data_IF_971725327138
#
_entry.id   IF_971725327138
#
_cell.length_a   1.000
_cell.length_b   1.000
_cell.length_c   1.000
_cell.angle_alpha   90.00
_cell.angle_beta   90.00
_cell.angle_gamma   90.00
#
_symmetry.space_group_name_H-M   'P 1'
#
loop_
_entity.id
_entity.type
_entity.pdbx_description
1 polymer ?
#
# COMPACT_ATOMS: atom_id res chain seq x y z
N UNK A 1 1.80 -11.23 15.81
CA UNK A 1 1.92 -10.28 16.49
C UNK A 1 1.39 -9.03 14.76
N UNK A 2 0.59 -7.78 15.47
CA UNK A 2 0.92 -7.03 14.74
C UNK A 2 1.36 -5.94 14.28
N UNK A 3 2.36 -5.54 12.95
CA UNK A 3 3.27 -4.82 12.59
C UNK A 3 2.61 -3.70 11.80
N UNK A 4 2.68 -2.50 12.33
CA UNK A 4 2.28 -1.10 11.57
C UNK A 4 3.64 -0.57 11.23
N UNK A 5 3.05 0.12 10.19
CA UNK A 5 4.50 1.28 9.53
C UNK A 5 3.86 2.31 8.66
N UNK A 6 4.21 3.39 9.43
CA UNK A 6 3.70 4.78 8.65
C UNK A 6 5.17 4.90 7.27
N UNK A 7 3.75 5.15 6.26
CA UNK A 7 4.43 5.32 4.41
C UNK A 7 4.23 6.66 4.68
N UNK A 8 5.71 7.08 4.30
CA UNK A 8 5.98 8.71 3.36
C UNK A 8 6.14 8.67 2.35
N UNK A 9 5.23 9.70 1.33
CA UNK A 9 5.94 9.99 -0.29
C UNK A 9 6.71 11.24 0.08
N UNK A 10 7.53 11.38 -0.95
CA UNK A 10 8.25 11.85 -1.17
C UNK A 10 8.66 12.53 -2.81
N UNK A 11 7.73 13.44 -3.00
CA UNK A 11 8.62 13.58 -4.38
C UNK A 11 8.99 15.21 -4.56
N UNK A 12 7.71 16.47 -4.07
CA UNK A 12 8.79 17.65 -3.80
C UNK A 12 8.84 18.09 -2.42
N UNK A 13 7.84 17.78 -1.53
CA UNK A 13 7.07 17.64 0.10
C UNK A 13 7.17 16.34 0.40
N UNK A 14 7.61 16.08 1.81
CA UNK A 14 7.64 14.46 2.38
C UNK A 14 6.09 14.98 3.04
N UNK A 15 4.82 13.76 2.62
CA UNK A 15 3.82 13.43 2.69
C UNK A 15 3.24 12.61 3.22
N UNK A 16 2.35 12.63 4.13
CA UNK A 16 2.21 11.30 4.96
C UNK A 16 1.44 10.76 3.72
N UNK A 17 1.30 9.19 3.15
CA UNK A 17 0.96 8.63 2.32
C UNK A 17 -0.51 7.44 2.89
N UNK A 18 -0.53 6.81 3.78
CA UNK A 18 -0.28 6.09 4.43
C UNK A 18 0.24 5.23 5.72
N UNK A 19 -0.74 3.87 6.22
CA UNK A 19 -0.57 3.44 6.84
C UNK A 19 -0.48 1.78 6.36
N UNK A 20 0.87 1.11 6.60
CA UNK A 20 0.96 -0.15 5.97
C UNK A 20 0.77 -0.96 7.47
N UNK A 21 0.07 -2.11 7.43
CA UNK A 21 -0.23 -3.08 8.93
C UNK A 21 0.12 -4.42 8.13
N UNK A 22 1.24 -5.55 9.01
CA UNK A 22 1.14 -6.93 8.53
C UNK A 22 0.41 -7.47 9.73
N UNK A 23 -0.08 -8.45 9.40
CA UNK A 23 -0.62 -9.24 9.64
C UNK A 23 -1.28 -10.76 9.28
N UNK A 24 -0.63 -11.86 10.19
CA UNK A 24 -0.57 -12.94 9.94
C UNK A 24 -0.55 -13.41 8.16
N UNK A 25 0.63 -13.02 7.83
CA UNK A 25 1.20 -13.26 6.40
C UNK A 25 0.29 -12.16 5.24
N UNK A 26 -0.35 -11.08 5.86
CA UNK A 26 -1.48 -10.29 4.89
C UNK A 26 -0.92 -9.22 5.30
N UNK A 27 -0.61 -8.32 4.75
CA UNK A 27 -0.53 -7.32 3.94
C UNK A 27 -1.99 -6.44 4.08
N UNK A 28 -1.97 -5.35 4.66
CA UNK A 28 -3.04 -4.36 5.01
C UNK A 28 -2.66 -3.19 4.43
N UNK A 29 -3.11 -2.07 3.36
CA UNK A 29 -2.66 -0.47 3.42
C UNK A 29 -3.78 -0.02 3.34
N UNK A 30 -3.49 1.00 4.09
CA UNK A 30 -4.56 2.51 4.39
C UNK A 30 -3.72 3.41 3.47
N UNK A 31 -4.88 4.14 2.98
CA UNK A 31 -4.79 5.71 2.66
C UNK A 31 -4.50 6.32 3.52
N UNK A 32 -3.79 7.58 3.55
CA UNK A 32 -4.34 8.78 4.56
C UNK A 32 -5.48 9.47 3.58
N UNK A 33 -6.45 10.47 4.91
CA UNK A 33 -7.19 10.91 4.19
C UNK A 33 -6.69 12.29 3.76
N UNK A 34 -6.32 12.91 4.31
CA UNK A 34 -5.28 13.79 3.31
C UNK A 34 -4.58 13.80 2.05
N UNK A 35 -4.28 12.27 2.05
CA UNK A 35 -3.60 12.10 0.71
C UNK A 35 -4.10 11.58 -0.35
N UNK A 36 -5.69 11.27 0.34
CA UNK A 36 -6.29 10.54 -0.65
C UNK A 36 -7.20 11.92 -1.75
N UNK A 37 -7.03 13.45 -0.74
CA UNK A 37 -7.52 14.69 -1.45
C UNK A 37 -6.69 14.63 -2.77
N UNK A 38 -5.36 14.40 -3.01
CA UNK A 38 -4.46 14.70 -3.56
C UNK A 38 -4.80 14.58 -4.75
N UNK A 39 -5.46 13.22 -5.13
CA UNK A 39 -5.45 12.36 -6.33
C UNK A 39 -4.40 12.00 -6.87
N UNK A 40 -3.46 11.77 -5.93
CA UNK A 40 -2.47 10.72 -6.74
C UNK A 40 -2.58 9.29 -6.95
N UNK A 41 -2.27 8.85 -7.80
CA UNK A 41 -2.37 7.43 -7.93
C UNK A 41 -0.88 6.63 -7.88
N UNK A 42 -0.59 6.27 -7.03
CA UNK A 42 0.74 5.43 -6.81
C UNK A 42 0.95 4.40 -8.00
N UNK A 43 -0.24 3.33 -7.43
CA UNK A 43 -0.10 2.07 -8.38
C UNK A 43 -1.76 1.98 -8.62
N UNK A 44 -2.83 2.10 -9.46
CA UNK A 44 -3.56 1.87 -10.06
C UNK A 44 -4.16 0.48 -9.97
N UNK A 45 -3.26 -0.31 -10.58
CA UNK A 45 -3.45 -1.86 -10.24
C UNK A 45 -3.07 -2.35 -8.34
N UNK A 46 -2.56 -2.12 -8.30
CA UNK A 46 -2.07 -2.74 -6.86
C UNK A 46 -2.86 -2.22 -5.45
N UNK A 47 -2.66 -1.06 -5.80
CA UNK A 47 -3.25 0.12 -4.56
C UNK A 47 -4.24 1.04 -5.18
N UNK A 48 -5.37 1.28 -5.71
CA UNK A 48 -6.16 1.87 -5.98
C UNK A 48 -6.45 2.69 -4.84
N UNK A 49 -6.65 4.23 -5.63
CA UNK A 49 -6.55 5.39 -4.46
C UNK A 49 -8.06 5.63 -4.28
N UNK A 50 -8.62 4.46 -2.99
CA UNK A 50 -9.54 4.33 -2.71
C UNK A 50 -9.40 4.44 -1.08
N UNK A 51 -10.80 5.07 -0.20
CA UNK A 51 -10.79 5.05 0.78
C UNK A 51 -10.89 3.53 1.87
N UNK A 52 -10.33 3.66 2.92
CA UNK A 52 -10.58 2.07 3.37
C UNK A 52 -9.39 0.96 3.26
N UNK A 53 -9.15 0.20 4.40
CA UNK A 53 -8.36 -0.97 4.46
C UNK A 53 -8.23 -1.80 3.34
N UNK A 54 -7.00 -1.64 2.27
CA UNK A 54 -7.03 -2.49 0.99
C UNK A 54 -6.13 -3.60 1.60
N UNK A 55 -6.65 -5.03 1.11
CA UNK A 55 -5.53 -6.04 1.37
C UNK A 55 -5.00 -6.06 0.21
N UNK A 56 -3.21 -5.94 0.50
CA UNK A 56 -2.68 -6.15 -0.73
C UNK A 56 -2.61 -7.87 -0.50
N UNK A 57 -3.24 -8.50 -1.82
CA UNK A 57 -2.74 -9.83 -2.14
C UNK A 57 -2.07 -10.34 -2.43
N UNK A 58 -1.26 -10.84 -1.85
CA UNK A 58 0.66 -11.17 -2.20
C UNK A 58 0.67 -12.11 -3.46
N UNK A 59 -0.40 -12.74 -3.90
CA UNK A 59 -0.18 -12.93 -5.65
C UNK A 59 0.57 -12.51 -6.31
N UNK A 60 0.42 -11.04 -6.63
CA UNK A 60 1.18 -10.02 -6.99
C UNK A 60 2.69 -10.38 -7.34
N UNK A 61 3.07 -11.14 -6.13
CA UNK A 61 4.75 -11.66 -6.14
C UNK A 61 5.61 -12.99 -6.54
N UNK A 62 4.16 -13.82 -6.46
CA UNK A 62 4.37 -14.96 -7.13
C UNK A 62 4.73 -14.96 -8.36
N UNK A 63 5.05 -14.23 -9.58
CA UNK A 63 5.17 -14.17 -10.94
C UNK A 63 6.25 -14.14 -11.23
N UNK A 64 7.53 -14.58 -10.81
CA UNK A 64 8.67 -15.26 -11.16
C UNK A 64 9.18 -16.73 -10.44
N UNK A 65 8.35 -17.79 -10.58
CA UNK A 65 8.69 -19.15 -10.68
C UNK A 65 9.21 -19.21 -12.42
N UNK A 66 10.72 -19.57 -11.97
CA UNK A 66 11.62 -20.07 -13.47
C UNK A 66 11.28 -21.66 -13.52
N UNK A 67 10.11 -22.35 -13.78
CA UNK A 67 10.55 -23.60 -14.12
C UNK A 67 12.03 -24.03 -15.41
N UNK A 68 12.54 -24.01 -14.50
CA UNK A 68 13.01 -25.57 -15.11
C UNK A 68 14.47 -25.86 -14.54
#
# INVERSE_FOLDING_TARGET
MMQTLTIHLTQQKEQKLGILAQKNKKIYFEYDKEFLKTGIQISPYKLPLKAGVQKCDDDTFEGIFFST
#
